data_IF_889291969704
#
_entry.id   IF_889291969704
#
_cell.length_a   1.000
_cell.length_b   1.000
_cell.length_c   1.000
_cell.angle_alpha   90.00
_cell.angle_beta   90.00
_cell.angle_gamma   90.00
#
_symmetry.space_group_name_H-M   'P 1'
#
loop_
_entity.id
_entity.type
_entity.pdbx_description
1 polymer ?
#
# COMPACT_ATOMS: atom_id res chain seq x y z
N UNK A 1 3.50 11.34 -1.07
CA UNK A 1 4.28 11.09 0.20
C UNK A 1 5.55 10.27 -0.19
N UNK A 2 7.01 10.89 -0.65
CA UNK A 2 7.55 10.12 -1.32
C UNK A 2 8.27 9.83 -0.59
N UNK A 3 8.78 10.68 0.86
CA UNK A 3 9.95 10.86 1.43
C UNK A 3 10.24 9.36 2.25
N UNK A 4 9.09 8.54 2.71
CA UNK A 4 9.02 7.23 3.52
C UNK A 4 9.63 6.07 2.47
N UNK A 5 9.61 6.55 0.87
CA UNK A 5 10.11 5.54 0.11
C UNK A 5 11.82 5.77 -0.05
N UNK A 6 12.64 6.62 0.23
CA UNK A 6 13.43 7.53 0.29
C UNK A 6 14.65 6.94 1.47
N UNK A 7 13.70 6.72 2.47
CA UNK A 7 14.39 7.00 4.02
C UNK A 7 14.60 5.83 4.53
N UNK A 8 13.24 4.83 4.58
CA UNK A 8 12.60 3.62 4.81
C UNK A 8 13.63 2.20 4.01
N UNK A 9 14.02 1.62 4.54
CA UNK A 9 14.60 0.41 4.16
C UNK A 9 13.32 -0.92 4.32
N UNK A 10 12.54 -0.77 5.29
CA UNK A 10 11.58 -1.27 5.81
C UNK A 10 10.27 -0.66 5.86
N UNK A 11 8.64 -1.19 5.57
CA UNK A 11 7.62 -0.40 5.35
C UNK A 11 6.80 -1.46 6.08
N UNK A 12 5.86 -0.75 6.51
CA UNK A 12 4.56 -1.81 7.42
C UNK A 12 3.55 -0.83 7.26
N UNK A 13 2.50 -1.98 6.91
CA UNK A 13 1.07 -1.28 6.85
C UNK A 13 0.29 -1.84 7.42
N UNK A 14 -0.30 -0.79 8.25
CA UNK A 14 -1.49 -1.05 9.14
C UNK A 14 -2.55 -0.94 8.45
N UNK A 15 -3.42 -1.91 8.74
CA UNK A 15 -5.11 -1.26 8.96
C UNK A 15 -5.76 -2.11 9.43
N UNK A 16 -6.66 -1.01 10.63
CA UNK A 16 -7.56 -1.21 11.37
C UNK A 16 -6.98 -1.55 12.71
N UNK A 17 -5.99 -0.77 12.95
CA UNK A 17 -4.77 -1.82 14.26
C UNK A 17 -4.18 -2.82 13.55
N UNK A 18 -4.22 -3.56 12.96
CA UNK A 18 -3.33 -4.86 12.12
C UNK A 18 -2.37 -4.80 11.62
N UNK A 19 -1.52 -5.27 11.90
CA UNK A 19 -0.22 -5.09 10.69
C UNK A 19 -0.04 -5.86 9.66
N UNK A 20 -1.00 -5.43 8.17
CA UNK A 20 -1.37 -6.80 7.34
C UNK A 20 -0.16 -7.08 6.17
N UNK A 21 0.51 -5.92 6.01
CA UNK A 21 1.68 -6.29 5.23
C UNK A 21 3.15 -5.39 5.86
N UNK A 22 4.37 -6.64 5.70
CA UNK A 22 5.68 -5.90 5.97
C UNK A 22 6.87 -6.46 5.36
N UNK A 23 7.53 -5.55 4.67
CA UNK A 23 8.75 -5.92 3.78
C UNK A 23 9.19 -4.36 3.35
N UNK A 24 10.57 -4.59 2.41
CA UNK A 24 11.07 -3.70 1.79
C UNK A 24 9.70 -3.01 0.56
N UNK A 25 9.94 -1.99 -0.28
CA UNK A 25 9.00 -1.70 -0.92
C UNK A 25 9.37 -2.54 -2.32
N UNK A 26 9.95 -3.54 -2.31
CA UNK A 26 10.10 -3.89 -3.57
C UNK A 26 9.05 -5.70 -3.58
N UNK A 27 9.60 -6.12 -2.04
CA UNK A 27 8.55 -7.20 -1.56
C UNK A 27 7.33 -6.89 -1.23
N UNK A 28 7.44 -5.89 -1.06
CA UNK A 28 5.26 -5.44 -0.59
C UNK A 28 5.20 -4.98 -2.28
N UNK A 29 5.29 -4.36 -3.42
CA UNK A 29 4.96 -4.62 -4.39
C UNK A 29 4.98 -5.62 -5.07
N UNK A 30 5.75 -7.31 -5.00
CA UNK A 30 5.66 -8.25 -5.31
C UNK A 30 4.32 -8.99 -5.08
N UNK A 31 4.49 -8.88 -3.43
CA UNK A 31 3.11 -8.98 -2.51
C UNK A 31 2.09 -9.17 -3.40
N UNK A 32 2.05 -7.66 -3.47
CA UNK A 32 0.26 -6.90 -4.49
C UNK A 32 0.58 -7.02 -5.67
N UNK A 33 1.32 -7.93 -5.88
CA UNK A 33 1.20 -8.03 -7.52
C UNK A 33 1.01 -6.98 -8.45
N UNK A 34 1.96 -5.44 -7.91
CA UNK A 34 1.54 -4.15 -8.51
C UNK A 34 2.82 -4.30 -8.75
N UNK A 35 3.86 -4.04 -9.66
CA UNK A 35 5.22 -4.04 -10.09
C UNK A 35 5.05 -2.54 -10.82
N UNK A 36 6.48 -1.51 -10.04
CA UNK A 36 6.56 -0.35 -10.26
C UNK A 36 5.37 0.64 -9.59
N UNK A 37 4.27 0.32 -9.24
CA UNK A 37 3.75 1.22 -8.46
C UNK A 37 4.26 1.65 -7.08
N UNK A 38 3.90 2.93 -7.00
CA UNK A 38 4.23 3.76 -5.45
C UNK A 38 3.85 3.05 -4.70
N UNK A 39 4.38 3.77 -3.31
CA UNK A 39 3.88 2.80 -2.14
C UNK A 39 2.22 3.61 -1.73
N UNK A 40 1.63 4.89 -2.49
CA UNK A 40 0.40 5.19 -1.95
C UNK A 40 -0.57 4.26 -2.85
N UNK A 41 -0.28 3.79 -3.83
CA UNK A 41 -0.65 2.83 -5.06
C UNK A 41 -1.09 1.45 -3.96
N UNK A 42 0.28 1.18 -3.44
CA UNK A 42 0.17 -0.19 -2.84
C UNK A 42 -0.44 -0.03 -1.51
N UNK A 43 -0.43 0.77 -1.00
CA UNK A 43 -1.18 1.54 0.18
C UNK A 43 -2.80 0.95 -0.15
N UNK A 44 -3.30 1.77 -0.96
CA UNK A 44 -4.63 2.28 -1.28
C UNK A 44 -5.16 0.30 -1.68
N UNK A 45 -4.41 -0.62 -2.26
CA UNK A 45 -4.46 -1.86 -2.92
C UNK A 45 -4.65 -2.59 -1.65
N UNK A 46 -3.92 -2.70 -0.75
CA UNK A 46 -3.87 -3.24 0.40
C UNK A 46 -4.85 -2.89 1.17
N UNK A 47 -5.21 -1.99 1.47
CA UNK A 47 -6.59 -1.72 2.14
C UNK A 47 -7.56 -1.42 1.47
N UNK A 48 -8.02 -1.72 0.67
CA UNK A 48 -9.32 -1.67 0.02
C UNK A 48 -9.36 -1.11 -0.41
N UNK A 49 -8.56 0.42 -0.16
CA UNK A 49 -9.64 1.56 -0.77
C UNK A 49 -9.88 2.04 -2.29
N UNK A 50 -10.23 1.11 -2.91
CA UNK A 50 -10.31 0.90 -4.15
C UNK A 50 -11.82 1.49 -4.85
N UNK A 51 -12.50 2.66 -4.52
CA UNK A 51 -13.85 2.76 -4.06
C UNK A 51 -14.24 3.93 -3.36
N UNK A 52 -14.61 4.96 -4.31
CA UNK A 52 -15.05 5.94 -3.95
C UNK A 52 -15.55 5.96 -5.57
N UNK A 53 -16.42 4.83 -5.81
CA UNK A 53 -17.78 5.03 -6.68
C UNK A 53 -18.89 5.35 -5.98
N UNK A 54 -19.09 6.68 -6.19
CA UNK A 54 -20.73 7.30 -5.64
C UNK A 54 -22.06 6.17 -7.24
N UNK A 55 -22.59 5.58 -6.26
CA UNK A 55 -24.10 5.12 -6.66
C UNK A 55 -24.87 5.58 -6.13
N UNK A 56 -25.62 6.55 -6.26
CA UNK A 56 -26.96 6.31 -5.69
C UNK A 56 -28.28 5.89 -6.43
N UNK A 57 -29.15 5.07 -5.62
CA UNK A 57 -30.22 4.49 -5.78
C UNK A 57 -30.89 4.13 -4.51
#
# INVERSE_FOLDING_TARGET
MEIAERLCHRIGIINQGKLIAVGSLAELREQAQLPGSTLEDLFLSLTGSSSEEGNGA
#
